data_IF_502130859146
#
_entry.id   IF_502130859146
#
_cell.length_a   1.000
_cell.length_b   1.000
_cell.length_c   1.000
_cell.angle_alpha   90.00
_cell.angle_beta   90.00
_cell.angle_gamma   90.00
#
_symmetry.space_group_name_H-M   'P 1'
#
loop_
_entity.id
_entity.type
_entity.pdbx_description
1 polymer ?
#
# COMPACT_ATOMS: atom_id res chain seq x y z
N UNK A 1 19.60 -46.58 14.03
CA UNK A 1 19.97 -46.48 12.54
C UNK A 1 18.81 -45.77 12.13
N UNK A 2 18.68 -44.19 12.47
CA UNK A 2 17.51 -43.23 11.76
C UNK A 2 17.21 -43.34 10.62
N UNK A 3 16.59 -43.55 9.39
CA UNK A 3 16.26 -43.16 8.40
C UNK A 3 16.18 -41.74 8.44
N UNK A 4 17.67 -41.51 7.55
CA UNK A 4 17.57 -39.84 7.08
C UNK A 4 16.54 -39.53 6.16
N UNK A 5 15.28 -39.87 5.87
CA UNK A 5 14.62 -39.04 5.11
C UNK A 5 14.72 -37.95 4.75
N UNK A 6 15.47 -37.61 4.04
CA UNK A 6 15.49 -36.44 3.50
C UNK A 6 13.93 -36.27 1.81
N UNK A 7 12.82 -35.72 2.49
CA UNK A 7 11.85 -35.16 1.70
C UNK A 7 12.56 -35.18 0.42
N UNK A 8 12.74 -35.31 -0.75
CA UNK A 8 12.99 -34.56 -1.59
C UNK A 8 11.90 -33.56 -2.33
N UNK A 9 11.04 -33.21 -1.75
CA UNK A 9 10.05 -32.13 -1.86
C UNK A 9 10.63 -31.29 -1.01
N UNK A 10 11.07 -31.24 -0.18
CA UNK A 10 11.63 -29.80 0.64
C UNK A 10 12.37 -28.43 0.34
N UNK A 11 12.94 -29.02 -1.08
CA UNK A 11 13.68 -27.90 -1.68
C UNK A 11 13.64 -26.69 -2.47
N UNK A 12 11.68 -27.44 -3.24
CA UNK A 12 10.95 -25.88 -3.61
C UNK A 12 10.36 -24.95 -2.77
N UNK A 13 10.89 -23.74 -2.32
CA UNK A 13 10.68 -22.79 -1.55
C UNK A 13 10.85 -22.19 -0.41
N UNK A 14 11.84 -22.90 0.20
CA UNK A 14 12.34 -22.52 1.21
C UNK A 14 12.75 -20.90 1.27
N UNK A 15 13.26 -20.67 0.77
CA UNK A 15 13.96 -19.21 0.35
C UNK A 15 12.71 -18.08 0.48
N UNK A 16 11.38 -18.67 0.70
CA UNK A 16 10.06 -17.47 0.64
C UNK A 16 9.49 -17.47 1.82
N UNK A 17 10.52 -17.94 2.66
CA UNK A 17 9.75 -17.67 4.05
C UNK A 17 10.21 -16.28 5.03
N UNK A 18 9.22 -15.94 4.82
CA UNK A 18 9.05 -14.43 5.13
C UNK A 18 8.97 -13.25 4.03
N UNK A 19 8.81 -13.40 2.82
CA UNK A 19 8.20 -12.60 1.82
C UNK A 19 6.52 -12.34 2.13
N UNK A 20 5.99 -11.30 2.30
CA UNK A 20 4.78 -11.58 2.07
C UNK A 20 4.62 -11.90 1.19
N UNK A 21 3.56 -12.87 0.68
CA UNK A 21 2.56 -13.53 -0.37
C UNK A 21 1.97 -12.52 -0.98
N UNK A 22 1.22 -11.69 0.04
CA UNK A 22 0.35 -10.30 -0.24
C UNK A 22 0.85 -9.44 -0.75
N UNK A 23 1.10 -9.09 -2.12
CA UNK A 23 1.69 -7.70 -2.44
C UNK A 23 0.19 -6.38 -2.43
N UNK A 24 0.82 -5.77 -2.39
CA UNK A 24 -0.37 -4.24 -2.12
C UNK A 24 -1.21 -3.95 -3.93
N UNK A 25 -2.27 -4.85 -3.85
CA UNK A 25 -3.18 -4.72 -4.90
C UNK A 25 -3.59 -3.67 -5.31
N UNK A 26 -4.32 -2.34 -4.30
CA UNK A 26 -4.88 -0.96 -4.56
C UNK A 26 -4.67 -0.80 -3.26
N UNK A 27 -4.98 0.35 -3.40
CA UNK A 27 -4.71 1.88 -2.26
C UNK A 27 -6.05 2.69 -2.86
N UNK A 28 -6.70 3.21 -1.21
CA UNK A 28 -8.01 3.82 -1.04
C UNK A 28 -7.29 4.75 -0.14
N UNK A 29 -8.22 6.26 -0.66
CA UNK A 29 -8.24 7.42 -0.09
C UNK A 29 -9.49 8.00 -0.01
N UNK A 30 -9.36 8.68 1.81
CA UNK A 30 -10.66 9.64 1.62
C UNK A 30 -10.43 10.95 2.33
N UNK A 31 -11.33 12.60 2.48
CA UNK A 31 -11.36 13.40 3.06
C UNK A 31 -12.25 13.68 4.24
N UNK A 32 -11.78 13.95 5.38
CA UNK A 32 -12.50 14.24 6.75
C UNK A 32 -13.54 13.38 6.69
N UNK A 33 -13.19 11.91 6.65
CA UNK A 33 -13.90 10.56 6.93
C UNK A 33 -15.08 10.37 5.80
N UNK A 34 -15.04 10.93 4.55
CA UNK A 34 -15.71 10.83 3.24
C UNK A 34 -15.48 9.49 2.75
N UNK A 35 -16.15 9.25 1.54
CA UNK A 35 -16.02 8.16 0.77
C UNK A 35 -14.82 7.64 0.98
N UNK A 36 -14.83 6.29 0.48
CA UNK A 36 -13.27 6.23 -0.02
C UNK A 36 -13.57 5.96 -1.19
N UNK A 37 -12.49 6.79 -2.14
CA UNK A 37 -12.01 6.24 -3.59
C UNK A 37 -10.65 5.47 -3.86
N UNK A 38 -10.63 4.83 -4.64
CA UNK A 38 -9.69 4.45 -5.77
C UNK A 38 -8.23 5.18 -5.39
N UNK A 39 -7.19 5.19 -5.07
CA UNK A 39 -6.09 5.84 -5.23
C UNK A 39 -5.82 5.53 -6.78
N UNK A 40 -5.17 6.49 -8.31
CA UNK A 40 -4.60 6.07 -8.93
C UNK A 40 -3.00 5.50 -8.79
N UNK A 41 -2.79 4.54 -9.44
CA UNK A 41 -1.21 4.26 -9.40
C UNK A 41 -0.50 5.31 -9.89
N UNK A 42 0.46 5.76 -9.67
CA UNK A 42 1.55 6.71 -10.13
C UNK A 42 2.34 5.82 -11.07
N UNK A 43 2.72 6.45 -12.15
CA UNK A 43 2.70 6.55 -13.44
C UNK A 43 4.38 5.91 -13.65
N UNK A 44 5.07 6.67 -12.37
CA UNK A 44 6.24 6.70 -11.52
C UNK A 44 6.28 5.36 -10.66
N UNK A 45 6.03 4.11 -11.57
CA UNK A 45 7.11 3.09 -10.94
C UNK A 45 8.62 2.70 -11.19
N UNK A 46 8.90 3.37 -10.09
CA UNK A 46 10.27 3.10 -9.67
C UNK A 46 10.63 1.35 -9.35
N UNK A 47 10.93 0.32 -10.96
CA UNK A 47 10.88 -0.97 -10.08
C UNK A 47 11.83 -1.14 -8.87
N UNK A 48 11.65 -2.03 -8.12
CA UNK A 48 12.58 -2.39 -6.61
C UNK A 48 13.57 -3.17 -6.96
N UNK A 49 15.14 -3.06 -6.94
CA UNK A 49 15.96 -3.85 -7.05
C UNK A 49 16.27 -4.60 -5.96
N UNK A 50 15.38 -3.82 -4.75
CA UNK A 50 15.73 -5.27 -3.80
C UNK A 50 14.07 -5.23 -2.96
N UNK A 51 14.07 -6.34 -2.23
CA UNK A 51 12.28 -5.89 -1.23
C UNK A 51 12.73 -5.28 -0.45
N UNK A 52 13.86 -4.46 -0.11
CA UNK A 52 13.56 -3.00 0.91
C UNK A 52 13.62 -2.04 -0.07
N UNK A 53 13.20 -2.10 -1.50
CA UNK A 53 13.09 -0.87 -2.00
C UNK A 53 11.56 -1.04 -2.77
N UNK A 54 10.88 -1.97 -2.33
CA UNK A 54 9.22 -2.52 -2.75
C UNK A 54 8.42 -1.20 -2.21
N UNK A 55 8.70 0.12 -1.71
CA UNK A 55 8.04 1.23 -1.66
C UNK A 55 7.30 1.33 -3.16
N UNK A 56 6.20 0.94 -3.15
CA UNK A 56 5.00 1.22 -4.51
C UNK A 56 4.58 2.99 -3.94
N UNK A 57 4.81 4.24 -4.65
CA UNK A 57 4.62 5.24 -4.63
C UNK A 57 3.05 5.59 -5.50
N UNK A 58 1.64 5.69 -4.34
CA UNK A 58 0.48 6.68 -5.06
C UNK A 58 0.56 7.55 -4.64
N UNK A 59 0.03 8.14 -5.70
CA UNK A 59 -0.64 9.84 -5.50
C UNK A 59 -1.65 9.97 -5.79
N UNK A 60 -2.11 10.99 -4.79
CA UNK A 60 -3.37 11.11 -4.73
C UNK A 60 -3.63 12.49 -5.12
N UNK A 61 -4.59 13.02 -6.46
CA UNK A 61 -4.85 14.00 -6.65
C UNK A 61 -6.60 14.47 -6.14
N UNK A 62 -6.42 15.81 -5.39
CA UNK A 62 -7.27 15.60 -4.22
C UNK A 62 -8.04 17.14 -5.50
N UNK A 63 -8.96 17.11 -6.36
CA UNK A 63 -9.58 17.56 -7.32
C UNK A 63 -11.18 17.63 -6.95
N UNK A 64 -11.35 18.01 -5.27
CA UNK A 64 -12.56 18.81 -4.47
C UNK A 64 -12.18 20.09 -4.54
N UNK A 65 -13.40 20.99 -4.52
CA UNK A 65 -13.21 22.14 -4.22
C UNK A 65 -13.02 22.54 -2.50
N UNK A 66 -11.91 22.39 -2.91
CA UNK A 66 -11.10 23.01 -1.11
C UNK A 66 -10.88 24.53 -1.33
N UNK A 67 -11.79 24.69 -0.32
CA UNK A 67 -12.09 26.04 0.08
C UNK A 67 -11.17 26.03 1.38
N UNK A 68 -10.10 27.27 1.71
CA UNK A 68 -9.67 27.56 2.87
C UNK A 68 -9.68 26.90 4.10
N UNK A 69 -9.00 25.68 4.57
CA UNK A 69 -9.65 24.95 5.40
C UNK A 69 -8.48 24.00 5.47
N UNK A 70 -8.87 23.57 6.83
CA UNK A 70 -7.69 22.09 6.93
C UNK A 70 -8.78 21.10 7.14
N UNK A 71 -7.88 19.83 6.42
CA UNK A 71 -8.69 18.71 5.91
C UNK A 71 -7.70 17.38 6.99
N UNK A 72 -8.36 16.22 6.79
CA UNK A 72 -7.57 15.14 7.22
C UNK A 72 -8.26 14.26 5.98
N UNK A 73 -6.89 13.53 5.71
CA UNK A 73 -6.48 12.85 4.25
C UNK A 73 -6.35 11.35 5.02
N UNK A 74 -6.83 10.44 4.97
CA UNK A 74 -6.90 9.34 5.28
C UNK A 74 -6.63 8.04 3.87
N UNK A 75 -5.78 7.25 4.80
CA UNK A 75 -5.32 6.16 3.07
C UNK A 75 -5.54 4.55 3.95
N UNK A 76 -6.04 3.72 3.64
CA UNK A 76 -5.89 2.53 3.26
C UNK A 76 -5.29 1.63 2.41
N UNK A 77 -4.82 0.23 2.45
CA UNK A 77 -4.36 -0.61 1.64
C UNK A 77 -5.01 -1.57 1.08
N UNK A 78 -5.10 -2.69 0.48
CA UNK A 78 -5.25 -3.65 0.38
C UNK A 78 -4.10 -4.62 -0.33
N UNK A 79 -4.20 -5.79 -0.06
CA UNK A 79 -3.51 -6.40 -0.08
C UNK A 79 -4.19 -7.19 -1.77
N UNK A 80 -2.96 -8.51 -2.27
CA UNK A 80 -3.36 -9.34 -3.34
C UNK A 80 -4.53 -10.57 -2.78
N UNK A 81 -4.56 -10.91 -1.18
CA UNK A 81 -5.33 -11.51 -0.74
C UNK A 81 -7.02 -11.32 -0.51
N UNK A 82 -7.17 -9.77 -0.61
CA UNK A 82 -8.25 -9.03 -0.37
C UNK A 82 -8.23 -8.44 1.66
N UNK A 83 -7.27 -8.51 2.22
CA UNK A 83 -6.98 -8.11 3.58
C UNK A 83 -6.46 -6.55 3.55
N UNK A 84 -7.15 -6.02 4.22
CA UNK A 84 -7.16 -4.49 4.86
C UNK A 84 -5.89 -4.29 5.71
N UNK A 85 -5.02 -3.32 5.23
CA UNK A 85 -3.91 -2.50 5.86
C UNK A 85 -4.54 -1.50 7.01
N UNK A 86 -3.66 -1.42 7.96
CA UNK A 86 -4.01 -0.06 8.73
C UNK A 86 -4.26 0.65 7.92
N UNK A 87 -5.17 2.07 8.36
CA UNK A 87 -5.47 2.99 8.33
C UNK A 87 -4.62 4.45 8.49
N UNK A 88 -4.23 5.02 7.91
CA UNK A 88 -3.03 6.02 8.04
C UNK A 88 -3.82 7.52 7.87
N UNK A 89 -3.37 8.45 8.52
CA UNK A 89 -4.25 9.82 8.18
C UNK A 89 -2.76 10.86 8.72
N UNK A 90 -3.20 11.95 8.07
CA UNK A 90 -2.30 13.02 7.68
C UNK A 90 -3.07 14.35 7.49
N UNK A 91 -2.62 15.34 8.27
CA UNK A 91 -3.12 16.68 8.20
C UNK A 91 -2.91 17.21 6.99
N UNK A 92 -3.33 18.50 6.38
CA UNK A 92 -2.98 19.60 5.79
C UNK A 92 -3.84 20.71 5.48
N UNK A 93 -3.42 22.08 5.24
CA UNK A 93 -4.38 22.87 4.97
C UNK A 93 -3.97 23.43 3.39
N UNK A 94 -5.27 24.13 3.14
CA UNK A 94 -5.49 24.61 1.66
C UNK A 94 -5.94 26.58 2.16
N UNK A 95 -5.27 27.28 1.63
CA UNK A 95 -5.05 28.89 2.02
C UNK A 95 -5.95 29.24 0.58
N UNK A 96 -6.22 30.77 1.23
CA UNK A 96 -6.86 31.32 0.66
C UNK A 96 -5.97 31.98 -0.48
N UNK A 97 -6.30 32.25 -1.47
CA UNK A 97 -5.82 33.48 -2.87
C UNK A 97 -5.77 34.22 -1.97
N UNK A 98 -4.58 35.02 -2.01
CA UNK A 98 -4.31 36.27 -2.43
C UNK A 98 -4.22 37.07 -3.55
#
# INVERSE_FOLDING_TARGET
MDDTGLDPGRTRDSHLWGIPTSNVARVEYRVDGGAWSDAPLSPEVRYPVTLADYTRTYAVVLDADTSAAAYQLQVRAWDTAGNVGEEVSRQFHVAELR
#
